data_IF_253926765067
#
_entry.id   IF_253926765067
#
_cell.length_a   1.000
_cell.length_b   1.000
_cell.length_c   1.000
_cell.angle_alpha   90.00
_cell.angle_beta   90.00
_cell.angle_gamma   90.00
#
_symmetry.space_group_name_H-M   'P 1'
#
loop_
_entity.id
_entity.type
_entity.pdbx_description
1 polymer ?
#
# COMPACT_ATOMS: atom_id res chain seq x y z
N UNK A 1 10.75 -7.30 -24.65
CA UNK A 1 10.23 -5.75 -24.84
C UNK A 1 9.98 -5.92 -22.71
N UNK A 2 10.58 -5.28 -21.84
CA UNK A 2 10.86 -4.75 -20.54
C UNK A 2 9.62 -4.35 -20.72
N UNK A 3 8.65 -4.82 -19.42
CA UNK A 3 7.62 -3.31 -19.19
C UNK A 3 8.38 -2.95 -17.66
N UNK A 4 8.10 -1.82 -17.91
CA UNK A 4 8.36 -1.31 -16.02
C UNK A 4 7.10 -1.33 -15.05
N UNK A 5 7.43 -1.60 -14.01
CA UNK A 5 6.56 -2.12 -12.86
C UNK A 5 7.38 -1.40 -11.65
N UNK A 6 5.73 -0.98 -10.55
CA UNK A 6 6.51 -0.55 -9.28
C UNK A 6 6.20 -1.78 -8.72
N UNK A 7 7.15 -1.82 -7.37
CA UNK A 7 7.33 -2.88 -6.64
C UNK A 7 7.10 -2.27 -5.07
N UNK A 8 6.59 -2.65 -4.31
CA UNK A 8 6.70 -2.77 -2.91
C UNK A 8 7.81 -3.64 -2.00
N UNK A 9 8.58 -2.96 -1.64
CA UNK A 9 9.55 -3.88 -1.15
C UNK A 9 9.56 -4.06 0.50
N UNK A 10 9.43 -5.19 1.12
CA UNK A 10 9.60 -5.24 2.63
C UNK A 10 11.11 -4.90 3.08
N UNK A 11 11.05 -4.97 4.27
CA UNK A 11 11.77 -5.21 5.34
C UNK A 11 12.93 -6.29 5.25
N UNK A 12 12.31 -7.26 4.59
CA UNK A 12 12.45 -8.90 4.57
C UNK A 12 13.17 -8.90 3.36
N UNK A 13 12.92 -8.14 2.29
CA UNK A 13 13.73 -8.38 0.82
C UNK A 13 12.16 -8.72 0.06
N UNK A 14 11.42 -9.43 0.49
CA UNK A 14 10.29 -9.82 -0.33
C UNK A 14 9.94 -8.52 -1.66
N UNK A 15 9.48 -9.01 -2.93
CA UNK A 15 9.24 -7.80 -3.55
C UNK A 15 7.52 -8.29 -4.27
N UNK A 16 7.09 -7.82 -3.78
CA UNK A 16 5.30 -7.08 -4.22
C UNK A 16 5.56 -6.23 -5.51
N UNK A 17 4.70 -6.86 -6.80
CA UNK A 17 4.83 -6.16 -7.65
C UNK A 17 3.48 -5.87 -7.77
N UNK A 18 3.10 -4.44 -7.82
CA UNK A 18 1.74 -3.83 -8.18
C UNK A 18 1.17 -3.87 -9.22
N UNK A 19 0.07 -4.53 -9.40
CA UNK A 19 -0.57 -4.61 -10.78
C UNK A 19 -0.91 -3.58 -11.29
N UNK A 20 -1.40 -2.93 -12.56
CA UNK A 20 -2.24 -1.48 -13.23
C UNK A 20 -3.90 -1.73 -13.19
N UNK A 21 -4.11 -2.17 -11.76
CA UNK A 21 -5.35 -2.01 -11.51
C UNK A 21 -4.92 -1.83 -9.74
N UNK A 22 -6.31 -1.59 -9.08
CA UNK A 22 -6.46 -1.43 -8.42
C UNK A 22 -6.64 -2.35 -7.51
N UNK A 23 -5.85 -2.66 -6.21
CA UNK A 23 -6.24 -3.68 -5.09
C UNK A 23 -6.37 -3.11 -3.58
N UNK A 24 -6.74 -4.57 -2.78
CA UNK A 24 -6.86 -4.16 -1.44
C UNK A 24 -6.07 -4.68 -0.91
N UNK A 25 -5.33 -3.75 0.13
CA UNK A 25 -4.43 -4.04 1.24
C UNK A 25 -5.43 -4.79 2.99
N UNK A 26 -4.71 -5.49 3.26
CA UNK A 26 -5.47 -6.01 4.44
C UNK A 26 -4.96 -7.22 5.07
N UNK A 27 -5.73 -7.74 6.25
CA UNK A 27 -5.50 -9.36 7.00
C UNK A 27 -6.27 -9.82 6.65
N UNK A 28 -7.31 -9.98 5.90
CA UNK A 28 -8.48 -10.45 5.23
C UNK A 28 -9.24 -10.43 3.62
N UNK A 29 -8.67 -11.78 2.61
CA UNK A 29 -9.57 -11.29 1.47
C UNK A 29 -9.09 -10.26 0.43
N UNK A 30 -7.05 -9.97 0.62
CA UNK A 30 -6.97 -8.73 0.13
C UNK A 30 -5.93 -8.91 -1.18
N UNK A 31 -5.68 -8.46 -2.26
CA UNK A 31 -4.57 -8.83 -3.22
C UNK A 31 -3.33 -9.08 -2.17
N UNK A 32 -3.10 -7.93 -1.31
CA UNK A 32 -2.05 -7.42 -0.44
C UNK A 32 -2.39 -7.63 0.86
N UNK A 33 -2.25 -9.05 1.31
CA UNK A 33 -2.02 -9.46 2.75
C UNK A 33 -1.11 -9.58 3.43
N UNK A 34 -1.60 -8.54 5.02
CA UNK A 34 -0.70 -8.56 6.03
C UNK A 34 -0.91 -9.19 7.37
N UNK A 35 -0.09 -9.74 7.45
CA UNK A 35 -0.16 -10.63 8.83
C UNK A 35 -0.40 -10.06 10.43
N UNK A 36 -0.43 -8.90 10.61
CA UNK A 36 -0.46 -8.07 11.52
C UNK A 36 -2.04 -7.90 12.08
N UNK A 37 -2.25 -8.06 13.32
CA UNK A 37 -3.36 -7.73 13.58
C UNK A 37 -4.03 -6.34 13.89
N UNK A 38 -2.78 -5.21 13.49
CA UNK A 38 -3.19 -3.70 14.03
C UNK A 38 -3.21 -3.48 12.19
N UNK A 39 -3.35 -4.15 10.84
CA UNK A 39 -4.16 -4.25 10.12
C UNK A 39 -5.30 -5.04 10.13
N UNK A 40 -6.03 -4.00 9.48
CA UNK A 40 -8.03 -4.26 9.38
C UNK A 40 -7.86 -5.28 8.25
N UNK A 41 -9.07 -5.88 8.57
CA UNK A 41 -9.57 -6.76 7.49
C UNK A 41 -9.32 -6.25 6.11
N UNK A 42 -10.00 -5.35 5.79
CA UNK A 42 -9.34 -4.70 4.23
C UNK A 42 -9.17 -3.09 4.70
N UNK A 43 -7.69 -2.74 4.83
CA UNK A 43 -7.43 -1.46 5.86
C UNK A 43 -6.87 -0.19 5.15
N UNK A 44 -6.21 -0.22 3.57
CA UNK A 44 -6.13 0.31 2.59
C UNK A 44 -6.30 -0.05 0.70
N UNK A 45 -6.53 0.87 0.11
CA UNK A 45 -6.57 0.48 -1.40
C UNK A 45 -5.33 1.10 -1.81
N UNK A 46 -4.54 0.40 -2.93
CA UNK A 46 -3.47 0.66 -3.81
C UNK A 46 -4.43 1.11 -5.41
N UNK A 47 -4.23 1.99 -5.75
CA UNK A 47 -4.81 2.43 -6.93
C UNK A 47 -3.73 2.58 -7.98
N UNK A 48 -4.17 2.39 -9.12
CA UNK A 48 -3.38 3.17 -10.70
C UNK A 48 -3.74 3.89 -11.33
N UNK A 49 -2.68 4.93 -11.51
CA UNK A 49 -2.96 6.37 -11.95
C UNK A 49 -2.78 5.53 -13.89
N UNK A 50 -3.20 5.58 -14.82
CA UNK A 50 -2.94 5.27 -16.12
C UNK A 50 -2.57 6.32 -16.64
N UNK A 51 -2.69 7.72 -16.40
CA UNK A 51 -2.31 8.99 -16.97
C UNK A 51 -0.83 9.49 -16.35
N UNK A 52 -0.37 9.13 -15.75
CA UNK A 52 0.68 9.35 -14.73
C UNK A 52 1.45 8.31 -14.17
N UNK A 53 1.21 7.00 -15.02
CA UNK A 53 1.79 5.64 -14.06
C UNK A 53 2.63 5.96 -13.08
N UNK A 54 1.29 6.25 -12.42
CA UNK A 54 1.76 6.33 -10.82
C UNK A 54 0.78 5.53 -9.94
N UNK A 55 1.06 4.99 -8.69
CA UNK A 55 0.31 4.34 -7.27
C UNK A 55 0.09 5.47 -6.58
N UNK A 56 -1.13 5.53 -6.23
CA UNK A 56 -1.85 6.16 -4.97
C UNK A 56 -2.25 5.40 -3.79
N UNK A 57 -2.10 5.23 -2.55
CA UNK A 57 -3.07 4.80 -1.59
C UNK A 57 -3.93 5.82 -0.74
N UNK A 58 -5.03 4.77 -0.70
CA UNK A 58 -5.63 5.60 0.51
C UNK A 58 -6.17 4.75 1.36
N UNK A 59 -6.26 4.90 2.41
CA UNK A 59 -6.70 4.40 4.13
C UNK A 59 -8.00 4.69 3.81
N UNK A 60 -8.53 3.41 3.69
CA UNK A 60 -10.27 3.35 4.25
C UNK A 60 -11.21 3.57 5.22
N UNK A 61 -10.42 4.53 5.98
CA UNK A 61 -10.77 4.37 7.48
C UNK A 61 -9.95 3.62 8.50
N UNK A 62 -8.93 2.74 8.46
CA UNK A 62 -8.45 1.85 9.54
C UNK A 62 -8.74 2.34 10.83
N UNK A 63 -8.19 1.36 11.61
CA UNK A 63 -8.18 1.43 13.13
C UNK A 63 -6.92 2.31 13.54
N UNK A 64 -6.14 2.09 12.86
CA UNK A 64 -4.10 1.74 13.11
C UNK A 64 -3.61 2.98 12.35
N UNK A 65 -4.24 3.39 11.08
CA UNK A 65 -3.63 4.16 10.03
C UNK A 65 -2.78 3.54 8.67
N UNK A 66 -2.90 4.36 7.89
CA UNK A 66 -1.68 3.91 6.96
C UNK A 66 -0.73 5.54 7.02
N UNK A 67 0.44 5.21 6.78
CA UNK A 67 1.47 5.94 6.86
C UNK A 67 2.72 5.63 5.48
N UNK A 68 3.07 7.32 5.45
CA UNK A 68 3.99 7.03 4.08
C UNK A 68 4.84 8.05 4.66
N UNK A 69 6.45 7.91 4.79
CA UNK A 69 7.57 8.47 5.08
C UNK A 69 7.00 8.84 6.67
N UNK A 70 6.45 7.87 7.75
CA UNK A 70 6.12 7.59 8.78
C UNK A 70 5.38 8.79 9.40
N UNK A 71 4.53 9.41 8.33
CA UNK A 71 3.44 10.70 8.18
C UNK A 71 1.97 9.80 7.96
N UNK A 72 1.32 9.93 9.04
CA UNK A 72 0.05 9.41 9.36
C UNK A 72 -1.02 9.90 7.65
N UNK A 73 -1.33 9.84 6.96
CA UNK A 73 -1.89 10.07 5.86
C UNK A 73 -3.61 10.02 6.58
N UNK A 74 -4.22 10.93 5.77
CA UNK A 74 -5.78 11.23 6.16
C UNK A 74 -6.11 10.09 5.75
N UNK A 75 -7.42 9.60 6.42
CA UNK A 75 -8.28 8.64 5.80
C UNK A 75 -9.14 9.14 4.31
N UNK A 76 -9.63 8.29 3.89
CA UNK A 76 -10.17 8.20 2.53
C UNK A 76 -9.70 9.22 1.33
N UNK A 77 -8.40 9.30 2.00
CA UNK A 77 -7.91 10.67 0.45
C UNK A 77 -7.10 9.93 -0.08
N UNK A 78 -6.57 10.05 -1.29
CA UNK A 78 -5.26 9.33 -2.67
C UNK A 78 -4.03 10.32 -1.69
N UNK A 79 -3.35 9.56 -1.71
CA UNK A 79 -1.97 9.78 -1.62
C UNK A 79 -1.20 9.32 -2.82
N UNK A 80 -0.48 10.06 -3.46
CA UNK A 80 0.36 9.72 -4.63
C UNK A 80 1.98 9.19 -3.58
N UNK A 81 2.46 7.75 -4.35
CA UNK A 81 3.34 6.78 -3.68
C UNK A 81 4.05 7.54 -4.70
N UNK A 82 5.67 8.48 -3.97
CA UNK A 82 7.21 8.62 -4.95
C UNK A 82 8.03 7.54 -4.76
N UNK A 83 9.07 7.50 -5.91
CA UNK A 83 9.93 6.18 -5.66
C UNK A 83 10.89 6.83 -3.84
N UNK A 84 11.40 5.55 -3.18
CA UNK A 84 11.75 5.32 -2.21
C UNK A 84 10.63 5.69 -1.08
N UNK A 85 9.58 6.04 -1.06
CA UNK A 85 8.40 6.28 -0.40
C UNK A 85 8.51 4.81 0.46
N UNK A 86 8.06 4.75 1.92
CA UNK A 86 8.40 3.91 2.47
C UNK A 86 6.98 3.99 3.14
N UNK A 87 6.07 3.02 3.02
CA UNK A 87 4.94 2.85 3.16
C UNK A 87 4.66 1.87 4.03
N UNK A 88 3.63 2.08 5.22
CA UNK A 88 3.29 1.34 6.78
C UNK A 88 1.84 1.35 6.69
N UNK A 89 1.11 -0.01 6.91
CA UNK A 89 0.16 0.31 7.36
C UNK A 89 -0.37 -0.36 8.65
N UNK A 90 -0.88 0.25 9.60
CA UNK A 90 -1.03 0.04 11.19
C UNK A 90 0.60 0.12 11.84
N UNK A 91 0.88 -1.19 12.56
CA UNK A 91 1.89 -1.46 13.21
C UNK A 91 2.86 -2.37 12.84
N UNK A 92 2.59 -2.98 11.53
CA UNK A 92 3.02 -4.01 10.62
C UNK A 92 4.31 -3.72 10.54
N UNK A 93 5.24 -4.44 10.86
CA UNK A 93 6.74 -4.41 11.08
C UNK A 93 7.33 -5.42 9.28
N UNK A 94 6.44 -5.43 8.97
CA UNK A 94 7.17 -6.53 7.72
C UNK A 94 7.40 -6.13 6.29
N UNK A 95 6.95 -4.71 6.29
CA UNK A 95 6.55 -3.86 5.06
C UNK A 95 8.03 -2.26 5.54
#
# INVERSE_FOLDING_TARGET
>A
MSLTSWFLVSSGGTRHRLPREMIFVGRDDCELMLQSRSVDKQHAVINYDASTDEHLVKDLGSLNGTFVNDVRIPEQTYITLKLEDKLRFGYDILI
#
